data_IF_148790344069
#
_entry.id   IF_148790344069
#
_cell.length_a   1.000
_cell.length_b   1.000
_cell.length_c   1.000
_cell.angle_alpha   90.00
_cell.angle_beta   90.00
_cell.angle_gamma   90.00
#
_symmetry.space_group_name_H-M   'P 1'
#
loop_
_entity.id
_entity.type
_entity.pdbx_description
1 polymer ?
#
# COMPACT_ATOMS: atom_id res chain seq x y z
N UNK A 1 -4.89 -7.49 -88.06
CA UNK A 1 -4.92 -9.22 -87.64
C UNK A 1 -4.22 -10.02 -87.02
N UNK A 2 -5.17 -10.86 -86.49
CA UNK A 2 -5.25 -11.54 -85.32
C UNK A 2 -4.20 -12.30 -85.07
N UNK A 3 -3.25 -12.51 -84.23
CA UNK A 3 -2.33 -13.26 -83.62
C UNK A 3 -2.87 -14.78 -82.71
N UNK A 4 -2.69 -16.19 -83.33
CA UNK A 4 -3.68 -17.48 -83.32
C UNK A 4 -2.87 -17.74 -81.60
N UNK A 5 -4.02 -17.91 -81.00
CA UNK A 5 -3.48 -18.45 -79.28
C UNK A 5 -3.04 -20.34 -79.55
N UNK A 6 -1.84 -20.96 -79.78
CA UNK A 6 -2.15 -21.77 -79.65
C UNK A 6 -2.13 -22.92 -78.38
N UNK A 7 -2.98 -23.71 -79.27
CA UNK A 7 -3.36 -24.69 -77.58
C UNK A 7 -2.52 -25.96 -78.32
N UNK A 8 -1.95 -25.77 -76.61
CA UNK A 8 -0.82 -27.15 -76.29
C UNK A 8 -2.27 -28.45 -76.24
N UNK A 9 -1.96 -29.22 -77.44
CA UNK A 9 -2.61 -30.51 -78.00
C UNK A 9 -1.28 -31.62 -76.83
N UNK A 10 -1.80 -31.96 -75.94
CA UNK A 10 -1.30 -33.30 -75.02
C UNK A 10 -1.86 -34.12 -75.49
N UNK A 11 -0.71 -34.85 -76.35
CA UNK A 11 -0.69 -36.27 -76.72
C UNK A 11 -0.35 -37.21 -76.05
N UNK A 12 -1.76 -37.94 -75.42
CA UNK A 12 -1.30 -39.32 -74.35
C UNK A 12 -0.93 -40.31 -75.22
N UNK A 13 0.29 -41.07 -74.29
CA UNK A 13 0.58 -42.09 -74.97
C UNK A 13 -0.81 -43.44 -75.30
N UNK A 14 -0.30 -44.48 -75.98
CA UNK A 14 -1.48 -45.43 -76.33
C UNK A 14 -1.28 -46.34 -75.40
N UNK A 15 -2.16 -45.88 -73.91
CA UNK A 15 -1.64 -46.86 -72.80
C UNK A 15 -2.71 -47.79 -73.09
N UNK A 16 -2.78 -49.42 -72.99
CA UNK A 16 -4.24 -50.10 -72.71
C UNK A 16 -4.79 -49.51 -71.40
N UNK A 17 -6.36 -49.78 -71.59
CA UNK A 17 -7.32 -49.90 -71.05
C UNK A 17 -7.10 -49.97 -69.23
N UNK A 18 -6.50 -50.98 -68.65
CA UNK A 18 -6.35 -50.87 -66.88
C UNK A 18 -5.27 -49.97 -66.77
N UNK A 19 -4.50 -48.94 -67.66
CA UNK A 19 -3.27 -48.20 -67.25
C UNK A 19 -3.63 -46.45 -67.36
N UNK A 20 -5.08 -46.05 -68.27
CA UNK A 20 -5.58 -45.67 -68.32
C UNK A 20 -6.00 -44.95 -66.71
N UNK A 21 -6.93 -46.09 -66.27
CA UNK A 21 -7.84 -46.12 -65.02
C UNK A 21 -6.24 -46.09 -63.82
N UNK A 22 -5.31 -46.40 -63.79
CA UNK A 22 -4.61 -46.21 -62.78
C UNK A 22 -3.51 -45.22 -62.91
N UNK A 23 -4.02 -44.04 -64.13
CA UNK A 23 -3.42 -43.39 -64.23
C UNK A 23 -4.65 -41.67 -63.32
N UNK A 24 -5.51 -42.57 -63.60
CA UNK A 24 -6.75 -41.42 -63.19
C UNK A 24 -6.49 -41.66 -61.68
N UNK A 25 -6.72 -43.06 -61.12
CA UNK A 25 -6.20 -43.14 -59.87
C UNK A 25 -5.26 -42.41 -59.02
N UNK A 26 -3.88 -42.67 -59.94
CA UNK A 26 -2.91 -42.19 -59.37
C UNK A 26 -2.91 -40.44 -59.54
N UNK A 27 -3.09 -39.82 -60.22
CA UNK A 27 -3.86 -38.39 -60.36
C UNK A 27 -4.71 -37.43 -59.05
N UNK A 28 -5.81 -38.17 -58.81
CA UNK A 28 -6.10 -38.15 -57.78
C UNK A 28 -5.85 -38.45 -56.15
N UNK A 29 -4.78 -39.48 -55.96
CA UNK A 29 -4.35 -40.20 -55.07
C UNK A 29 -2.76 -38.37 -54.93
N UNK A 30 -2.30 -38.50 -56.21
CA UNK A 30 -1.36 -37.37 -55.89
C UNK A 30 -2.32 -35.71 -55.24
N UNK A 31 -3.33 -35.48 -56.15
CA UNK A 31 -4.47 -34.28 -55.50
C UNK A 31 -4.33 -34.47 -54.07
N UNK A 32 -4.68 -35.60 -54.04
CA UNK A 32 -5.32 -35.98 -52.63
C UNK A 32 -3.95 -35.39 -51.18
N UNK A 33 -2.82 -36.06 -51.64
CA UNK A 33 -1.93 -36.10 -50.82
C UNK A 33 -1.36 -34.81 -50.54
N UNK A 34 -1.38 -34.38 -51.73
CA UNK A 34 -1.23 -32.65 -52.26
C UNK A 34 -1.97 -31.60 -51.21
N UNK A 35 -3.04 -32.06 -51.10
CA UNK A 35 -4.49 -30.69 -50.64
C UNK A 35 -3.59 -31.57 -48.87
N UNK A 36 -3.88 -32.73 -48.43
CA UNK A 36 -3.42 -32.71 -47.12
C UNK A 36 -2.08 -32.48 -46.62
N UNK A 37 -1.18 -32.37 -47.81
CA UNK A 37 0.23 -31.59 -47.09
C UNK A 37 -0.08 -30.09 -47.03
N UNK A 38 -0.59 -29.12 -48.05
CA UNK A 38 -0.96 -28.22 -47.83
C UNK A 38 -2.48 -27.91 -46.44
N UNK A 39 -3.20 -28.77 -45.95
CA UNK A 39 -3.97 -28.93 -44.94
C UNK A 39 -2.88 -29.06 -43.60
N UNK A 40 -1.80 -29.63 -43.45
CA UNK A 40 -0.64 -29.87 -42.47
C UNK A 40 -0.07 -28.19 -42.51
N UNK A 41 0.51 -27.91 -43.00
CA UNK A 41 0.89 -26.57 -43.32
C UNK A 41 0.11 -25.55 -42.79
N UNK A 42 -1.23 -25.60 -43.28
CA UNK A 42 -2.28 -24.77 -42.82
C UNK A 42 -2.42 -25.10 -41.24
N UNK A 43 -2.94 -25.99 -40.86
CA UNK A 43 -2.86 -26.38 -39.79
C UNK A 43 -1.40 -26.15 -38.57
N UNK A 44 -0.13 -25.83 -39.13
CA UNK A 44 0.86 -25.41 -37.98
C UNK A 44 0.71 -24.34 -38.06
N UNK A 45 0.65 -23.35 -39.01
CA UNK A 45 0.19 -22.02 -38.74
C UNK A 45 -0.38 -21.51 -38.51
N UNK A 46 -1.81 -22.37 -37.94
CA UNK A 46 -3.15 -21.99 -37.11
C UNK A 46 -2.88 -22.34 -35.52
N UNK A 47 -2.15 -23.43 -35.29
CA UNK A 47 -1.18 -24.18 -33.94
C UNK A 47 -0.55 -23.11 -33.55
N UNK A 48 0.14 -22.62 -34.39
CA UNK A 48 1.41 -21.61 -33.91
C UNK A 48 0.53 -20.19 -33.24
N UNK A 49 -0.35 -19.56 -34.15
CA UNK A 49 -0.70 -18.40 -34.01
C UNK A 49 -2.12 -18.89 -32.54
N UNK A 50 -2.34 -19.65 -32.51
CA UNK A 50 -3.36 -20.00 -31.39
C UNK A 50 -2.59 -20.18 -30.07
N UNK A 51 -1.35 -20.36 -30.33
CA UNK A 51 -0.55 -20.62 -29.24
C UNK A 51 0.31 -19.59 -28.92
N UNK A 52 0.56 -18.69 -29.70
CA UNK A 52 1.17 -16.94 -29.10
C UNK A 52 0.11 -16.42 -28.98
N UNK A 53 -1.79 -16.46 -29.57
CA UNK A 53 -2.78 -15.68 -28.70
C UNK A 53 -3.24 -16.74 -27.69
N UNK A 54 -3.07 -17.29 -27.37
CA UNK A 54 -3.03 -18.01 -25.40
C UNK A 54 -2.31 -17.48 -24.84
N UNK A 55 -0.76 -17.22 -25.20
CA UNK A 55 0.28 -16.68 -24.73
C UNK A 55 -0.23 -15.44 -24.10
N UNK A 56 -0.55 -14.56 -25.31
CA UNK A 56 -0.95 -12.75 -25.32
C UNK A 56 -1.90 -12.80 -23.66
N UNK A 57 -3.23 -13.79 -24.08
CA UNK A 57 -3.99 -13.62 -23.48
C UNK A 57 -3.48 -13.73 -21.64
N UNK A 58 -3.16 -14.70 -21.24
CA UNK A 58 -2.71 -15.54 -20.21
C UNK A 58 -1.52 -14.22 -19.75
N UNK A 59 -0.35 -13.89 -20.33
CA UNK A 59 0.35 -12.05 -20.30
C UNK A 59 -0.92 -11.08 -20.13
N UNK A 60 -1.47 -10.88 -20.77
CA UNK A 60 -2.92 -9.68 -20.29
C UNK A 60 -3.83 -9.93 -19.04
N UNK A 61 -3.94 -11.44 -18.76
CA UNK A 61 -4.85 -11.00 -17.86
C UNK A 61 -3.79 -11.46 -16.03
N UNK A 62 -2.59 -11.84 -16.25
CA UNK A 62 -1.66 -11.33 -15.26
C UNK A 62 -1.16 -10.04 -14.83
N UNK A 63 -1.16 -9.03 -16.31
CA UNK A 63 -0.99 -8.28 -16.46
C UNK A 63 -2.30 -6.79 -15.60
N UNK A 64 -3.78 -7.50 -15.20
CA UNK A 64 -4.89 -7.55 -15.47
C UNK A 64 -5.18 -7.35 -13.77
N UNK A 65 -4.63 -8.18 -13.38
CA UNK A 65 -4.38 -9.28 -12.05
C UNK A 65 -2.95 -8.14 -11.10
N UNK A 66 -2.35 -7.87 -11.83
CA UNK A 66 -1.41 -6.81 -11.02
C UNK A 66 -1.93 -5.12 -11.25
N UNK A 67 -2.74 -5.10 -11.98
CA UNK A 67 -3.40 -3.19 -12.18
C UNK A 67 -4.31 -3.77 -10.84
N UNK A 68 -5.33 -4.36 -10.86
CA UNK A 68 -6.01 -4.47 -9.77
C UNK A 68 -5.81 -4.48 -8.52
N UNK A 69 -4.54 -5.47 -7.89
CA UNK A 69 -4.20 -5.44 -6.93
C UNK A 69 -3.41 -4.21 -6.41
N UNK A 70 -2.64 -3.38 -7.58
CA UNK A 70 -2.03 -1.91 -7.23
C UNK A 70 -3.30 -1.11 -6.89
N UNK A 71 -4.41 -1.41 -7.57
CA UNK A 71 -5.32 0.06 -7.07
C UNK A 71 -5.74 -0.05 -5.63
N UNK A 72 -6.01 -1.33 -5.31
CA UNK A 72 -6.61 -1.57 -3.95
C UNK A 72 -5.42 -1.67 -2.94
N UNK A 73 -4.19 -2.00 -3.08
CA UNK A 73 -3.36 -1.74 -2.29
C UNK A 73 -2.74 -0.24 -1.53
N UNK A 74 -3.09 0.40 -2.97
CA UNK A 74 -2.81 2.14 -3.33
C UNK A 74 -4.23 2.48 -2.53
N UNK A 75 -4.72 2.15 -2.46
CA UNK A 75 -6.37 2.90 -1.86
C UNK A 75 -6.36 2.42 -0.50
N UNK A 76 -6.08 1.25 -0.10
CA UNK A 76 -5.78 0.57 1.27
C UNK A 76 -4.73 1.45 2.20
N UNK A 77 -3.98 1.30 1.45
CA UNK A 77 -2.49 2.19 2.11
C UNK A 77 -2.95 3.57 2.24
N UNK A 78 -3.30 4.49 1.38
CA UNK A 78 -4.17 5.87 2.17
C UNK A 78 -4.95 5.83 2.34
N UNK A 79 -5.80 4.94 2.40
CA UNK A 79 -7.53 4.73 3.84
C UNK A 79 -6.44 4.46 4.80
N UNK A 80 -5.27 3.97 5.44
CA UNK A 80 -5.05 3.86 6.35
C UNK A 80 -3.84 4.81 6.99
N UNK A 81 -3.23 5.31 6.43
CA UNK A 81 -2.51 6.84 6.62
C UNK A 81 -3.48 7.77 7.16
N UNK A 82 -4.89 7.78 6.72
CA UNK A 82 -5.68 8.76 6.99
C UNK A 82 -6.30 8.52 8.23
N UNK A 83 -6.65 6.76 8.48
CA UNK A 83 -7.75 6.63 9.85
C UNK A 83 -6.63 5.84 10.63
N UNK A 84 -5.58 5.29 10.70
CA UNK A 84 -4.57 4.96 11.66
C UNK A 84 -5.10 3.63 12.28
N UNK A 85 -6.42 3.17 11.63
CA UNK A 85 -7.15 1.81 12.50
C UNK A 85 -6.31 1.08 12.11
N UNK A 86 -6.17 -0.45 13.19
CA UNK A 86 -5.19 -1.67 13.28
C UNK A 86 -5.96 -2.13 12.06
N UNK A 87 -7.22 -2.15 11.51
CA UNK A 87 -7.86 -2.89 10.62
C UNK A 87 -7.83 -2.65 9.36
N UNK A 88 -7.37 -0.87 9.28
CA UNK A 88 -7.38 -0.44 8.29
C UNK A 88 -5.88 -1.52 7.79
N UNK A 89 -4.67 -0.78 8.44
CA UNK A 89 -3.44 -1.55 8.31
C UNK A 89 -3.26 -3.29 8.05
N UNK A 90 -4.35 -4.26 8.43
CA UNK A 90 -4.32 -5.59 8.20
C UNK A 90 -5.16 -5.70 6.59
N UNK A 91 -5.76 -4.98 6.15
CA UNK A 91 -6.77 -4.62 4.78
C UNK A 91 -5.64 -4.51 4.33
N UNK A 92 -5.32 -3.80 4.39
CA UNK A 92 -3.49 -2.85 3.50
C UNK A 92 -2.67 -4.07 3.40
N UNK A 93 -2.03 -3.96 4.51
CA UNK A 93 -0.81 -5.34 4.42
C UNK A 93 -1.73 -6.78 3.48
N UNK A 94 -2.25 -7.29 4.02
CA UNK A 94 -3.38 -8.17 2.76
C UNK A 94 -3.20 -7.59 1.46
N UNK A 95 -3.89 -7.22 0.88
CA UNK A 95 -3.34 -6.59 -0.45
C UNK A 95 -1.91 -6.20 -0.45
N UNK A 96 -1.19 -5.51 -0.08
CA UNK A 96 0.57 -5.85 -0.15
C UNK A 96 0.68 -7.20 -0.63
N UNK A 97 0.53 -8.59 -0.04
CA UNK A 97 0.77 -9.58 -0.16
C UNK A 97 0.22 -10.15 -1.49
N UNK A 98 -1.38 -9.80 -1.78
CA UNK A 98 -1.99 -10.33 -2.87
C UNK A 98 -1.26 -9.71 -3.89
N UNK A 99 -0.64 -8.20 -3.65
CA UNK A 99 -0.40 -7.89 -5.02
C UNK A 99 1.11 -8.10 -5.35
N UNK A 100 2.10 -8.52 -4.40
CA UNK A 100 2.90 -8.88 -4.36
C UNK A 100 3.01 -10.76 -5.39
N UNK A 101 2.18 -11.58 -4.94
CA UNK A 101 1.69 -12.53 -5.45
C UNK A 101 1.53 -12.41 -7.12
N UNK A 102 0.45 -11.34 -7.12
CA UNK A 102 0.30 -11.04 -8.74
C UNK A 102 1.70 -10.95 -9.35
N UNK A 103 2.29 -9.46 -8.84
CA UNK A 103 4.02 -9.54 -9.14
C UNK A 103 5.12 -10.98 -9.60
N UNK A 104 4.52 -11.55 -8.91
CA UNK A 104 5.48 -12.36 -8.59
C UNK A 104 5.14 -13.86 -9.95
N UNK A 105 3.71 -14.03 -9.57
CA UNK A 105 2.69 -14.63 -11.27
C UNK A 105 3.44 -14.36 -12.20
N UNK A 106 3.52 -13.01 -12.54
CA UNK A 106 3.51 -12.41 -13.58
C UNK A 106 5.46 -12.55 -14.07
N UNK A 107 5.86 -12.43 -13.11
CA UNK A 107 7.19 -12.18 -13.51
C UNK A 107 7.69 -14.06 -13.66
N UNK A 108 6.98 -14.94 -13.13
CA UNK A 108 7.28 -16.52 -13.75
C UNK A 108 6.34 -16.86 -14.92
N UNK A 109 5.63 -16.34 -15.69
CA UNK A 109 4.35 -16.19 -16.84
C UNK A 109 4.83 -15.52 -17.96
N UNK A 110 5.70 -14.42 -17.86
CA UNK A 110 6.75 -13.84 -19.12
C UNK A 110 7.92 -14.64 -19.32
N UNK A 111 7.33 -14.53 -21.01
CA UNK A 111 8.84 -14.96 -21.35
C UNK A 111 9.51 -14.16 -22.03
N UNK A 112 9.01 -12.78 -22.37
CA UNK A 112 9.59 -11.81 -23.56
C UNK A 112 10.36 -11.21 -22.67
N UNK A 113 11.50 -10.87 -22.99
CA UNK A 113 12.73 -10.29 -22.07
C UNK A 113 12.46 -9.10 -21.67
N UNK A 114 11.91 -7.95 -22.36
CA UNK A 114 11.60 -6.83 -21.88
C UNK A 114 10.29 -6.50 -21.29
N UNK A 115 9.24 -7.25 -21.47
CA UNK A 115 8.32 -7.16 -20.47
C UNK A 115 8.77 -7.61 -19.19
N UNK A 116 9.79 -8.93 -19.21
CA UNK A 116 10.23 -9.28 -17.74
C UNK A 116 11.27 -8.58 -17.14
N UNK A 117 11.73 -7.14 -17.92
CA UNK A 117 12.67 -6.36 -17.64
C UNK A 117 11.69 -5.20 -16.71
N UNK A 118 10.60 -5.05 -17.53
CA UNK A 118 9.55 -3.99 -17.10
C UNK A 118 8.93 -4.58 -15.36
N UNK A 119 8.36 -5.19 -15.30
CA UNK A 119 7.81 -6.28 -14.50
C UNK A 119 9.17 -6.22 -12.81
N UNK A 120 10.10 -6.36 -13.68
CA UNK A 120 11.30 -6.55 -12.60
C UNK A 120 11.77 -4.72 -12.25
N UNK A 121 11.24 -4.42 -12.77
CA UNK A 121 11.20 -2.68 -12.26
C UNK A 121 10.33 -2.36 -11.45
N UNK A 122 8.94 -2.94 -11.55
CA UNK A 122 7.81 -2.93 -11.18
C UNK A 122 8.35 -3.53 -9.54
N UNK A 123 8.43 -4.51 -9.45
CA UNK A 123 8.73 -5.32 -8.31
C UNK A 123 9.76 -4.38 -7.30
N UNK A 124 10.52 -3.76 -7.75
CA UNK A 124 11.72 -3.15 -7.29
C UNK A 124 10.96 -1.90 -6.77
N UNK A 125 10.19 -1.41 -7.18
CA UNK A 125 9.21 -0.11 -6.85
C UNK A 125 8.70 -0.76 -6.09
N UNK A 126 7.19 -1.49 -6.03
CA UNK A 126 6.67 -2.16 -5.15
C UNK A 126 7.49 -2.19 -3.82
N UNK A 127 8.59 -3.23 -3.79
CA UNK A 127 9.27 -3.36 -2.53
C UNK A 127 9.81 -1.65 -1.36
N UNK A 128 10.16 -0.72 -2.73
CA UNK A 128 10.33 0.48 -2.20
C UNK A 128 9.49 0.80 -1.26
N UNK A 129 8.03 0.98 -2.01
CA UNK A 129 6.71 1.64 -1.41
C UNK A 129 6.52 0.50 -0.28
N UNK A 130 6.51 -0.30 -0.28
CA UNK A 130 5.99 -1.20 0.94
C UNK A 130 6.92 -1.32 2.00
N UNK A 131 8.06 -0.89 1.89
CA UNK A 131 9.56 -0.91 2.79
C UNK A 131 8.56 0.87 3.73
N UNK A 132 8.28 1.62 2.49
CA UNK A 132 7.59 3.44 3.27
C UNK A 132 6.55 2.68 4.15
N UNK A 133 5.66 2.13 3.55
CA UNK A 133 4.47 1.62 4.55
C UNK A 133 4.80 1.09 5.49
N UNK A 134 5.49 -0.06 5.83
CA UNK A 134 5.72 -0.72 6.96
C UNK A 134 6.53 0.20 7.70
N UNK A 135 7.40 1.36 7.57
CA UNK A 135 7.85 2.34 8.37
C UNK A 135 6.91 3.66 8.56
N UNK A 136 5.77 3.82 7.75
CA UNK A 136 4.44 4.63 8.42
C UNK A 136 3.83 3.60 9.49
N UNK A 137 3.47 2.28 9.45
CA UNK A 137 2.49 1.65 10.52
C UNK A 137 3.29 1.78 11.96
N UNK A 138 4.87 1.24 11.51
CA UNK A 138 5.61 1.36 12.62
C UNK A 138 5.50 2.16 13.60
N UNK A 139 5.79 4.07 12.64
CA UNK A 139 5.28 5.43 13.18
C UNK A 139 4.11 5.39 14.12
N UNK A 140 3.22 5.14 13.51
CA UNK A 140 1.94 5.37 14.11
C UNK A 140 1.91 4.08 15.16
N UNK A 141 2.31 3.22 15.15
CA UNK A 141 2.13 2.47 16.10
C UNK A 141 2.96 2.60 17.62
N UNK A 142 4.07 3.49 17.62
CA UNK A 142 4.80 3.85 18.20
C UNK A 142 3.69 5.29 18.79
N UNK A 143 3.77 6.03 18.05
CA UNK A 143 3.18 6.98 18.58
C UNK A 143 1.66 7.38 19.44
N UNK A 144 1.14 5.87 18.68
CA UNK A 144 -0.07 5.78 19.90
C UNK A 144 0.19 4.95 20.76
N UNK A 145 1.37 4.20 21.20
CA UNK A 145 1.69 3.80 22.79
C UNK A 145 2.18 4.81 23.11
N UNK A 146 3.01 5.80 22.63
CA UNK A 146 3.60 6.78 23.77
C UNK A 146 2.40 8.10 24.46
N UNK A 147 1.68 8.00 23.14
CA UNK A 147 0.24 8.88 23.59
C UNK A 147 -0.49 7.94 24.70
N UNK A 148 -1.15 6.78 24.71
CA UNK A 148 -1.71 6.10 25.58
C UNK A 148 -0.98 5.76 26.94
N UNK A 149 0.53 5.12 26.72
CA UNK A 149 1.01 4.51 28.23
C UNK A 149 2.06 5.59 28.82
N UNK A 150 2.31 6.76 28.04
CA UNK A 150 3.46 7.81 28.70
C UNK A 150 2.33 9.06 29.05
N UNK A 151 1.66 9.49 28.28
CA UNK A 151 0.85 10.88 28.15
C UNK A 151 -0.61 10.23 29.31
N UNK A 152 -0.70 10.04 28.21
CA UNK A 152 -2.22 9.50 29.31
C UNK A 152 -2.02 8.90 31.07
N UNK A 153 -0.80 8.24 30.87
CA UNK A 153 -0.10 7.79 32.37
C UNK A 153 0.05 9.18 33.56
N UNK A 154 0.85 9.88 32.81
CA UNK A 154 1.43 11.14 33.29
C UNK A 154 0.48 12.04 33.40
N UNK A 155 -0.81 12.49 32.70
CA UNK A 155 -1.70 13.61 32.43
C UNK A 155 -2.69 13.10 33.91
N UNK A 156 -2.92 11.37 33.94
CA UNK A 156 -3.81 11.06 34.83
C UNK A 156 -2.90 11.27 36.39
N UNK A 157 -1.45 11.18 36.57
CA UNK A 157 -0.92 10.92 37.89
C UNK A 157 -0.81 12.79 38.21
N UNK A 158 -0.58 13.57 37.07
CA UNK A 158 -0.87 15.30 37.41
C UNK A 158 -2.21 15.46 37.96
N UNK A 159 -2.96 14.83 37.05
CA UNK A 159 -4.59 15.29 37.77
C UNK A 159 -4.90 14.91 39.10
N UNK A 160 -4.34 13.80 39.44
CA UNK A 160 -4.21 12.94 40.81
C UNK A 160 -3.70 14.16 42.13
N UNK A 161 -2.85 14.40 41.71
CA UNK A 161 -1.64 15.40 42.53
C UNK A 161 -2.12 16.99 42.55
N UNK A 162 -2.89 17.19 41.60
CA UNK A 162 -3.68 18.87 41.27
C UNK A 162 -4.95 18.49 42.11
N UNK A 163 -5.70 17.38 42.36
CA UNK A 163 -7.44 17.32 43.12
C UNK A 163 -6.66 16.66 44.75
N UNK A 164 -5.04 16.90 45.04
CA UNK A 164 -4.48 16.52 46.47
C UNK A 164 -4.28 17.61 46.92
N UNK A 165 -3.57 18.77 46.15
CA UNK A 165 -3.26 19.92 46.47
C UNK A 165 -4.12 20.91 47.53
N UNK A 166 -5.13 21.17 47.56
CA UNK A 166 -6.32 21.46 48.22
C UNK A 166 -6.45 21.01 50.08
N UNK A 167 -6.00 19.66 49.67
CA UNK A 167 -6.09 18.87 51.16
C UNK A 167 -4.67 19.21 52.18
N UNK A 168 -3.88 19.88 51.43
CA UNK A 168 -2.66 20.09 51.87
C UNK A 168 -2.37 22.15 51.94
N UNK A 169 -3.55 22.51 51.78
CA UNK A 169 -3.54 24.06 51.48
C UNK A 169 -3.87 24.88 53.20
N UNK A 170 -3.59 25.71 53.11
CA UNK A 170 -3.58 26.35 54.39
C UNK A 170 -5.37 26.99 54.10
N UNK A 171 -6.33 27.46 54.88
CA UNK A 171 -7.21 27.85 54.93
C UNK A 171 -7.44 29.20 53.85
N UNK A 172 -6.16 30.10 53.84
CA UNK A 172 -6.12 31.49 53.62
C UNK A 172 -5.85 31.38 52.17
N UNK A 173 -5.30 30.38 51.71
CA UNK A 173 -4.62 29.95 50.38
C UNK A 173 -5.88 29.10 49.32
N UNK A 174 -6.16 28.55 50.03
CA UNK A 174 -6.91 27.38 49.49
C UNK A 174 -7.69 27.63 48.46
N UNK A 175 -8.84 28.62 48.55
CA UNK A 175 -9.44 28.96 46.90
C UNK A 175 -8.56 29.51 46.10
N UNK A 176 -7.37 30.04 45.99
CA UNK A 176 -6.47 30.49 45.02
C UNK A 176 -5.87 28.89 44.33
N UNK A 177 -5.28 28.39 45.29
CA UNK A 177 -5.15 27.13 44.95
C UNK A 177 -5.87 25.55 43.78
N UNK A 178 -7.11 25.79 44.50
CA UNK A 178 -8.15 25.28 43.58
C UNK A 178 -8.61 25.50 42.74
N UNK A 179 -8.25 27.38 42.84
CA UNK A 179 -8.79 27.57 41.24
C UNK A 179 -7.48 27.51 40.32
N UNK A 180 -5.90 27.96 40.97
CA UNK A 180 -5.15 27.18 39.97
C UNK A 180 -5.01 25.99 39.47
N UNK A 181 -5.30 24.52 40.59
CA UNK A 181 -5.05 23.54 39.92
C UNK A 181 -6.11 22.93 39.05
N UNK A 182 -7.47 23.72 39.08
CA UNK A 182 -8.59 23.63 38.44
C UNK A 182 -8.24 23.82 36.79
N UNK A 183 -7.79 25.15 36.94
CA UNK A 183 -7.39 25.33 35.34
C UNK A 183 -6.11 24.79 34.93
N UNK A 184 -5.08 24.15 35.30
CA UNK A 184 -4.30 23.13 34.96
C UNK A 184 -4.92 21.87 34.51
N UNK A 185 -5.43 21.54 35.19
CA UNK A 185 -6.28 20.18 35.12
C UNK A 185 -7.10 20.27 33.95
N UNK A 186 -8.00 21.56 33.30
CA UNK A 186 -8.45 21.63 32.12
C UNK A 186 -7.50 22.23 30.55
N UNK A 187 -6.32 22.53 31.48
CA UNK A 187 -5.07 22.48 29.85
C UNK A 187 -4.75 21.15 29.55
N UNK A 188 -4.73 20.42 31.01
CA UNK A 188 -4.50 19.22 30.62
C UNK A 188 -4.69 18.14 30.19
N UNK A 189 -6.69 18.25 29.73
CA UNK A 189 -7.56 17.38 29.17
C UNK A 189 -7.21 18.34 27.83
N UNK A 190 -7.02 19.03 27.46
CA UNK A 190 -7.52 20.25 26.14
C UNK A 190 -6.37 19.17 25.51
N UNK A 191 -4.76 19.26 26.64
CA UNK A 191 -3.82 19.28 25.58
C UNK A 191 -3.70 17.64 25.07
N UNK A 192 -4.08 16.45 26.10
CA UNK A 192 -4.30 15.20 25.76
C UNK A 192 -5.32 15.37 24.96
N UNK A 193 -6.40 15.68 24.25
CA UNK A 193 -7.21 15.72 22.90
C UNK A 193 -6.40 16.20 21.75
N UNK A 194 -5.85 17.28 21.82
CA UNK A 194 -4.70 18.12 21.07
C UNK A 194 -3.74 16.12 20.29
N UNK A 195 -2.88 15.94 21.59
CA UNK A 195 -2.20 15.12 21.00
C UNK A 195 -2.62 13.72 20.57
N UNK A 196 -3.96 12.86 20.77
CA UNK A 196 -5.03 12.54 20.85
C UNK A 196 -5.46 12.90 18.87
N UNK A 197 -5.76 13.69 18.77
CA UNK A 197 -6.13 14.14 17.37
C UNK A 197 -4.65 14.42 16.45
N UNK A 198 -3.43 14.69 16.70
CA UNK A 198 -1.89 14.64 16.05
C UNK A 198 -1.54 13.50 16.08
N UNK A 199 -2.09 12.06 16.86
CA UNK A 199 -1.56 10.85 16.41
C UNK A 199 -2.37 10.18 15.14
N UNK A 200 -3.62 10.66 15.01
CA UNK A 200 -4.53 10.25 14.33
C UNK A 200 -4.13 11.09 12.22
N UNK A 201 -3.96 11.95 13.03
CA UNK A 201 -4.04 12.97 11.47
C UNK A 201 -2.61 13.16 11.37
N UNK A 202 -1.92 13.71 11.98
CA UNK A 202 0.09 14.28 11.63
C UNK A 202 -0.33 15.48 11.88
N UNK A 203 -1.61 16.17 12.27
CA UNK A 203 -1.41 18.02 11.68
C UNK A 203 -0.33 19.08 12.56
N UNK A 204 0.70 19.22 11.91
CA UNK A 204 1.31 20.16 12.92
C UNK A 204 1.08 21.27 13.49
N UNK A 205 -0.31 21.77 12.73
CA UNK A 205 -1.24 22.84 13.59
C UNK A 205 -1.75 22.75 14.86
N UNK A 206 -2.12 21.02 15.13
CA UNK A 206 -2.53 20.87 16.51
C UNK A 206 -1.84 20.29 17.38
N UNK A 207 -0.48 20.10 16.98
CA UNK A 207 0.98 19.39 17.53
C UNK A 207 1.36 20.74 18.41
N UNK A 208 1.58 22.04 17.14
CA UNK A 208 1.73 23.67 17.88
C UNK A 208 1.14 24.41 18.87
N UNK A 209 -0.58 23.72 18.87
CA UNK A 209 -1.74 24.09 19.74
C UNK A 209 -1.26 23.05 20.69
N UNK A 210 -1.10 22.43 20.56
CA UNK A 210 -0.90 21.12 21.85
C UNK A 210 0.47 21.64 22.86
N UNK A 211 1.44 22.12 22.28
CA UNK A 211 2.66 22.72 22.90
C UNK A 211 2.66 24.23 23.16
N UNK A 212 1.48 25.00 22.64
CA UNK A 212 1.64 26.38 23.40
C UNK A 212 0.43 25.89 24.32
N UNK A 213 -0.45 25.37 24.50
CA UNK A 213 -0.71 24.85 25.80
C UNK A 213 -0.11 24.55 26.60
N UNK A 214 0.73 23.18 26.85
CA UNK A 214 1.55 22.78 27.30
C UNK A 214 2.17 23.97 28.06
N UNK A 215 3.33 24.83 27.51
CA UNK A 215 3.77 26.09 28.15
C UNK A 215 3.04 26.77 28.79
N UNK A 216 1.78 27.28 28.47
CA UNK A 216 0.94 28.11 28.98
C UNK A 216 0.50 26.75 30.52
N UNK A 217 0.42 25.54 30.51
CA UNK A 217 0.08 25.00 31.45
C UNK A 217 1.40 24.55 32.73
N UNK A 218 2.32 24.74 32.05
CA UNK A 218 3.52 24.52 32.71
C UNK A 218 3.75 26.00 34.02
N UNK A 219 4.06 27.25 33.05
CA UNK A 219 3.57 28.61 33.12
C UNK A 219 2.48 28.95 34.69
N UNK A 220 1.35 27.85 34.17
CA UNK A 220 0.48 28.42 36.03
C UNK A 220 0.85 27.30 36.98
N UNK A 221 1.61 26.34 36.81
CA UNK A 221 1.79 25.56 37.43
C UNK A 221 2.74 26.09 38.20
N UNK A 222 3.64 26.71 37.91
CA UNK A 222 4.35 27.23 38.66
C UNK A 222 4.13 28.53 39.37
N UNK A 223 2.67 29.21 38.38
CA UNK A 223 2.11 29.90 39.63
C UNK A 223 1.18 29.68 40.41
N UNK A 224 1.32 28.85 40.82
CA UNK A 224 0.53 27.86 42.03
C UNK A 224 2.05 27.92 43.18
N UNK A 225 2.79 28.41 42.85
CA UNK A 225 3.35 27.92 44.34
C UNK A 225 3.75 29.71 44.73
N UNK A 226 2.99 30.08 45.93
CA UNK A 226 2.88 30.72 47.21
C UNK A 226 3.30 31.96 46.44
N UNK A 227 1.52 33.47 47.56
CA UNK A 227 2.35 35.20 47.54
C UNK A 227 2.80 35.09 49.10
N UNK A 228 3.03 34.33 49.67
CA UNK A 228 3.64 34.00 51.20
C UNK A 228 4.76 34.21 51.59
N UNK A 229 5.38 35.38 51.52
CA UNK A 229 6.90 35.72 51.67
C UNK A 229 7.43 34.59 52.52
N UNK A 230 6.64 34.11 54.21
CA UNK A 230 7.74 32.99 55.03
C UNK A 230 8.01 32.00 54.22
N UNK A 231 7.46 31.37 53.15
CA UNK A 231 8.06 29.84 52.49
C UNK A 231 9.13 30.31 51.88
N UNK A 232 9.36 31.24 51.23
CA UNK A 232 10.30 31.94 50.50
C UNK A 232 11.39 32.08 51.27
N UNK A 233 11.64 32.88 52.56
CA UNK A 233 12.77 33.02 53.33
C UNK A 233 13.13 31.94 54.53
N UNK A 234 12.38 30.71 54.27
CA UNK A 234 12.87 29.23 54.96
C UNK A 234 13.54 28.51 54.87
N UNK A 235 13.72 28.70 52.84
CA UNK A 235 15.16 28.40 52.52
C UNK A 235 16.57 28.87 52.55
N UNK A 236 16.54 30.20 53.02
CA UNK A 236 17.71 31.04 52.86
C UNK A 236 18.26 30.47 54.34
N UNK A 237 18.13 29.86 55.24
CA UNK A 237 18.50 29.48 56.47
C UNK A 237 19.28 28.05 56.26
N UNK A 238 19.66 27.82 55.19
CA UNK A 238 19.78 26.45 55.27
C UNK A 238 21.74 25.83 54.27
N UNK A 239 21.71 27.31 54.23
CA UNK A 239 23.29 27.29 53.72
C UNK A 239 24.51 28.16 54.77
N UNK A 240 24.24 27.66 56.16
CA UNK A 240 25.14 27.36 57.06
C UNK A 240 25.01 26.16 57.83
N UNK A 241 25.88 25.39 57.44
CA UNK A 241 26.56 24.23 57.82
C UNK A 241 26.29 23.19 56.73
#
# INVERSE_FOLDING_TARGET
MPGLKRSLSIRFPTLRFRAKIMLGFAVTLALSAATMGFAYMGFERVSAGVGSYRQSVAEADLARNIDRELISYRSLARYYVATGKEDDAKAALAAEASLKDAIMASMKGTTYPARLEQITKLEREFRAFTKIFAEIVRIKDESAQTAQNRLVRSATSMRYKLDDLPSNADDSELQSIQFGAKKVADQLQSITGAVNTFVVNGDKTVASSALARLKFADNLVKGITSQNERITQGGAIAESW
#
